data_IF_513381237627
#
_entry.id   IF_513381237627
#
_cell.length_a   1.000
_cell.length_b   1.000
_cell.length_c   1.000
_cell.angle_alpha   90.00
_cell.angle_beta   90.00
_cell.angle_gamma   90.00
#
_symmetry.space_group_name_H-M   'P 1'
#
loop_
_entity.id
_entity.type
_entity.pdbx_description
1 polymer ?
#
# COMPACT_ATOMS: atom_id res chain seq x y z
N UNK A 1 10.13 14.90 0.70
CA UNK A 1 11.11 15.44 -0.32
C UNK A 1 11.19 14.04 -0.97
N UNK A 2 11.02 14.17 -1.95
CA UNK A 2 10.95 13.08 -2.94
C UNK A 2 12.02 12.59 -4.55
N UNK A 3 13.04 11.52 -3.96
CA UNK A 3 13.86 11.68 -5.19
C UNK A 3 13.71 10.51 -6.31
N UNK A 4 13.98 10.58 -7.41
CA UNK A 4 13.43 9.96 -8.59
C UNK A 4 14.61 8.33 -8.36
N UNK A 5 14.12 7.42 -9.08
CA UNK A 5 14.44 6.62 -10.04
C UNK A 5 13.37 6.57 -11.20
N UNK A 6 14.15 6.28 -12.05
CA UNK A 6 13.48 6.46 -13.51
C UNK A 6 13.25 5.16 -13.50
N UNK A 7 12.02 4.80 -13.59
CA UNK A 7 11.49 3.31 -14.21
C UNK A 7 11.96 3.15 -15.54
N UNK A 8 12.28 1.88 -15.90
CA UNK A 8 12.00 1.59 -17.73
C UNK A 8 10.67 1.59 -18.19
N UNK A 9 10.57 2.75 -19.15
CA UNK A 9 8.75 2.93 -19.95
C UNK A 9 8.62 1.26 -20.16
N UNK A 10 7.29 0.67 -19.76
CA UNK A 10 6.93 -1.06 -19.58
C UNK A 10 6.62 -1.16 -20.98
N UNK A 11 6.76 -2.57 -21.68
CA UNK A 11 6.05 -2.87 -22.87
C UNK A 11 5.01 -3.38 -22.83
N UNK A 12 3.41 -2.89 -22.20
CA UNK A 12 2.68 -3.38 -21.74
C UNK A 12 2.11 -3.33 -23.47
N UNK A 13 1.40 -4.76 -23.35
CA UNK A 13 0.42 -5.37 -24.48
C UNK A 13 -0.59 -5.97 -23.96
N UNK A 14 -1.91 -5.54 -24.52
CA UNK A 14 -3.10 -6.34 -24.46
C UNK A 14 -2.88 -7.64 -24.10
N UNK A 15 -2.32 -8.70 -24.90
CA UNK A 15 -2.10 -9.97 -24.91
C UNK A 15 -1.74 -10.47 -23.47
N UNK A 16 -0.85 -9.36 -22.63
CA UNK A 16 -0.25 -9.81 -21.15
C UNK A 16 -1.36 -9.42 -20.31
N UNK A 17 -2.77 -9.38 -20.76
CA UNK A 17 -3.59 -8.81 -19.19
C UNK A 17 -5.15 -9.13 -19.05
N UNK A 18 -5.94 -9.30 -18.42
CA UNK A 18 -6.87 -9.56 -18.74
C UNK A 18 -7.74 -8.32 -17.96
N UNK A 19 -9.01 -8.32 -18.49
CA UNK A 19 -10.11 -7.25 -17.55
C UNK A 19 -10.27 -8.32 -16.36
N UNK A 20 -10.58 -7.21 -15.54
CA UNK A 20 -10.96 -8.16 -13.69
C UNK A 20 -12.51 -8.42 -14.23
N UNK A 21 -12.99 -9.86 -13.97
CA UNK A 21 -13.16 -10.31 -14.18
C UNK A 21 -14.37 -10.74 -12.78
N UNK A 22 -15.51 -11.86 -12.88
CA UNK A 22 -15.93 -12.08 -11.36
C UNK A 22 -15.12 -12.51 -10.63
N UNK A 23 -14.28 -13.68 -11.39
CA UNK A 23 -14.12 -14.39 -10.45
C UNK A 23 -12.68 -14.00 -9.29
N UNK A 24 -11.78 -12.57 -10.19
CA UNK A 24 -11.05 -11.35 -9.90
C UNK A 24 -11.94 -10.54 -8.87
N UNK A 25 -13.44 -10.28 -9.11
CA UNK A 25 -13.60 -9.09 -7.74
C UNK A 25 -14.05 -10.32 -6.68
N UNK A 26 -14.33 -11.95 -6.98
CA UNK A 26 -14.95 -12.32 -5.94
C UNK A 26 -13.17 -12.57 -4.56
N UNK A 27 -12.31 -12.66 -5.02
CA UNK A 27 -10.95 -13.14 -4.69
C UNK A 27 -10.51 -11.83 -3.85
N UNK A 28 -10.81 -10.62 -4.79
CA UNK A 28 -10.34 -9.25 -4.08
C UNK A 28 -11.53 -8.90 -3.00
N UNK A 29 -12.69 -9.18 -2.77
CA UNK A 29 -13.74 -9.39 -1.82
C UNK A 29 -13.76 -10.58 -0.76
N UNK A 30 -12.33 -11.17 -0.60
CA UNK A 30 -12.66 -12.55 -0.04
C UNK A 30 -12.25 -11.49 1.76
N UNK A 31 -13.09 -12.12 2.72
CA UNK A 31 -12.96 -11.66 3.73
C UNK A 31 -11.57 -11.86 4.43
N UNK A 32 -11.23 -11.18 5.24
CA UNK A 32 -9.79 -10.98 6.13
C UNK A 32 -10.06 -11.69 7.45
N UNK A 33 -11.06 -11.58 7.52
CA UNK A 33 -11.58 -12.24 9.15
C UNK A 33 -10.76 -13.82 9.24
N UNK A 34 -11.19 -14.53 8.45
CA UNK A 34 -11.76 -15.71 8.01
C UNK A 34 -10.55 -16.25 7.23
N UNK A 35 -9.96 -15.35 6.07
CA UNK A 35 -8.74 -15.85 5.25
C UNK A 35 -7.49 -14.09 4.93
N UNK A 36 -6.80 -14.52 6.22
CA UNK A 36 -6.26 -13.33 6.42
C UNK A 36 -4.86 -13.15 5.42
N UNK A 37 -4.30 -14.50 4.61
CA UNK A 37 -3.45 -14.45 4.03
C UNK A 37 -3.39 -13.68 2.62
N UNK A 38 -4.97 -14.04 2.24
CA UNK A 38 -5.80 -13.58 1.00
C UNK A 38 -5.04 -11.82 0.63
N UNK A 39 -4.36 -11.53 1.54
CA UNK A 39 -4.43 -9.58 1.56
C UNK A 39 -3.00 -10.00 0.59
N UNK A 40 -2.29 -10.71 0.99
CA UNK A 40 -0.97 -10.60 -0.04
C UNK A 40 -1.20 -10.79 -1.38
N UNK A 41 -2.32 -11.69 -2.05
CA UNK A 41 -2.54 -12.24 -3.16
C UNK A 41 -3.42 -11.03 -4.08
N UNK A 42 -4.36 -10.20 -2.89
CA UNK A 42 -4.85 -8.77 -3.15
C UNK A 42 -3.95 -7.78 -3.65
N UNK A 43 -2.85 -7.43 -3.19
CA UNK A 43 -1.90 -6.41 -3.49
C UNK A 43 -1.39 -6.79 -4.52
N UNK A 44 -0.49 -8.17 -4.79
CA UNK A 44 0.40 -8.27 -5.68
C UNK A 44 -0.53 -8.38 -7.01
N UNK A 45 -1.82 -9.16 -6.88
CA UNK A 45 -2.88 -8.19 -8.25
C UNK A 45 -3.35 -6.73 -8.45
N UNK A 46 -2.99 -6.17 -7.70
CA UNK A 46 -3.10 -4.93 -7.91
C UNK A 46 -2.06 -4.11 -8.50
N UNK A 47 -0.78 -4.71 -7.80
CA UNK A 47 0.41 -4.70 -8.38
C UNK A 47 0.67 -4.57 -9.82
N UNK A 48 0.87 -3.54 -10.50
CA UNK A 48 0.62 -3.66 -12.24
C UNK A 48 -0.46 -3.32 -12.91
N UNK A 49 -1.52 -3.55 -12.39
CA UNK A 49 -2.58 -3.31 -12.65
C UNK A 49 -2.95 -2.16 -14.06
N UNK A 50 -3.40 -1.97 -14.32
CA UNK A 50 -3.80 -0.93 -15.78
C UNK A 50 -5.03 -0.08 -15.34
N UNK A 51 -5.45 0.56 -15.09
CA UNK A 51 -6.58 2.25 -15.29
C UNK A 51 -7.08 2.74 -16.16
N UNK A 52 -7.90 2.13 -17.37
CA UNK A 52 -8.28 3.08 -18.62
C UNK A 52 -9.51 3.59 -17.89
N UNK A 53 -9.41 5.07 -18.32
CA UNK A 53 -10.57 6.14 -18.26
C UNK A 53 -10.48 7.05 -19.63
N UNK A 54 -11.63 7.14 -20.53
CA UNK A 54 -12.26 7.49 -21.59
C UNK A 54 -10.27 7.47 -22.17
N UNK A 55 -9.60 8.22 -22.78
CA UNK A 55 -8.13 7.75 -23.83
C UNK A 55 -7.40 8.29 -22.46
N UNK A 56 -7.55 8.03 -21.78
CA UNK A 56 -6.16 7.90 -20.21
C UNK A 56 -5.48 6.42 -19.91
N UNK A 57 -4.76 6.10 -19.34
CA UNK A 57 -4.15 5.22 -18.98
C UNK A 57 -3.10 5.37 -17.65
N UNK A 58 -3.96 4.62 -16.53
CA UNK A 58 -2.63 4.84 -15.93
C UNK A 58 -2.38 3.06 -15.50
N UNK A 59 -0.49 2.92 -15.24
CA UNK A 59 0.23 1.70 -14.41
C UNK A 59 -0.12 1.64 -13.25
N UNK A 60 -0.19 1.51 -12.29
CA UNK A 60 -0.36 1.05 -10.60
C UNK A 60 1.09 0.24 -10.47
N UNK A 61 2.15 1.28 -9.88
CA UNK A 61 3.59 0.86 -9.94
C UNK A 61 3.97 -0.33 -8.56
N UNK A 62 3.09 1.07 -7.82
CA UNK A 62 3.04 0.28 -6.03
C UNK A 62 1.94 0.74 -5.58
N UNK A 63 1.86 -0.49 -4.78
CA UNK A 63 0.64 -0.14 -3.99
C UNK A 63 0.29 -0.91 -2.67
N UNK A 64 -0.55 -0.34 -1.72
CA UNK A 64 -0.76 -0.76 -0.48
C UNK A 64 -2.39 -1.09 0.10
N UNK A 65 -2.20 -2.50 0.99
CA UNK A 65 -3.48 -2.51 1.02
C UNK A 65 -4.07 -2.42 2.27
N UNK A 66 -5.51 -2.23 2.65
CA UNK A 66 -5.15 -1.86 4.20
C UNK A 66 -6.75 -2.58 4.64
N UNK A 67 -7.00 -3.52 5.17
CA UNK A 67 -8.24 -3.67 6.17
C UNK A 67 -9.15 -2.72 6.24
N UNK A 68 -10.49 -3.70 5.86
CA UNK A 68 -11.49 -2.48 5.92
C UNK A 68 -12.39 -1.89 7.46
N UNK A 69 -12.10 -3.67 8.59
CA UNK A 69 -12.59 -3.09 9.80
C UNK A 69 -11.49 -2.98 10.80
N UNK A 70 -11.42 -2.18 12.40
CA UNK A 70 -10.63 -1.75 13.14
C UNK A 70 -9.73 -3.44 13.93
N UNK A 71 -10.54 -4.56 13.89
CA UNK A 71 -10.13 -5.59 14.45
C UNK A 71 -9.61 -6.34 13.15
N UNK A 72 -9.47 -6.19 11.90
CA UNK A 72 -8.57 -6.31 11.00
C UNK A 72 -7.39 -5.51 10.58
N UNK A 73 -7.40 -4.08 10.81
CA UNK A 73 -6.51 -2.92 10.38
C UNK A 73 -6.72 -2.49 10.95
N UNK A 74 -5.96 -1.94 12.12
CA UNK A 74 -5.80 -0.25 12.62
C UNK A 74 -6.07 0.66 12.01
N UNK A 75 -5.01 0.32 10.79
CA UNK A 75 -4.97 2.19 9.43
C UNK A 75 -5.81 1.66 8.44
N UNK A 76 -7.07 1.22 8.79
CA UNK A 76 -8.14 1.25 7.71
C UNK A 76 -8.72 2.42 7.50
N UNK A 77 -9.49 3.10 6.49
CA UNK A 77 -10.12 4.07 6.33
C UNK A 77 -10.73 4.39 7.41
N UNK A 78 -11.34 5.56 8.20
CA UNK A 78 -11.79 6.33 9.02
C UNK A 78 -12.63 6.88 8.28
N UNK A 79 -13.95 6.25 9.16
CA UNK A 79 -15.79 7.03 8.57
C UNK A 79 -16.16 7.74 9.94
N UNK A 80 -15.04 8.43 10.57
CA UNK A 80 -16.14 9.27 11.95
C UNK A 80 -15.77 10.62 11.28
N UNK A 81 -16.98 10.78 11.54
CA UNK A 81 -18.12 12.29 11.31
C UNK A 81 -16.99 13.14 12.05
N UNK A 82 -16.32 14.12 11.16
CA UNK A 82 -15.98 15.54 11.46
C UNK A 82 -16.88 17.00 11.64
N UNK A 83 -17.26 17.49 12.41
CA UNK A 83 -17.67 18.68 12.12
C UNK A 83 -19.03 18.49 11.38
N UNK A 84 -19.86 17.40 11.26
CA UNK A 84 -20.86 17.07 10.69
C UNK A 84 -20.46 16.82 9.02
N UNK A 85 -19.17 16.42 8.66
CA UNK A 85 -19.04 16.52 7.55
C UNK A 85 -18.56 14.74 7.22
N UNK A 86 -19.34 14.01 6.41
CA UNK A 86 -19.11 12.70 5.71
C UNK A 86 -17.83 12.94 5.50
N UNK A 87 -16.79 12.16 5.76
CA UNK A 87 -15.58 11.34 5.23
C UNK A 87 -15.98 11.07 3.57
N UNK A 88 -14.86 11.41 2.39
CA UNK A 88 -14.74 11.19 1.42
C UNK A 88 -14.45 9.09 1.15
N UNK A 89 -15.11 8.61 0.89
CA UNK A 89 -14.55 7.22 1.18
C UNK A 89 -14.97 6.43 -0.07
N UNK A 90 -13.74 5.15 -0.26
CA UNK A 90 -13.61 4.32 -0.63
C UNK A 90 -14.51 3.19 -0.88
N UNK A 91 -15.49 2.75 -0.23
CA UNK A 91 -16.63 2.10 -0.12
C UNK A 91 -17.09 1.86 -1.43
N UNK A 92 -17.36 0.53 -2.06
CA UNK A 92 -18.30 0.28 -3.07
C UNK A 92 -19.67 1.16 -2.95
N UNK A 93 -19.94 1.99 -3.83
CA UNK A 93 -21.55 2.73 -3.79
C UNK A 93 -22.34 1.93 -5.29
N UNK A 94 -23.23 2.03 -4.70
CA UNK A 94 -24.36 0.95 -5.93
C UNK A 94 -24.13 1.07 -7.35
N UNK A 95 -24.42 0.23 -8.19
CA UNK A 95 -24.44 0.09 -9.78
C UNK A 95 -22.69 0.28 -9.89
N UNK A 96 -22.04 -0.91 -9.87
CA UNK A 96 -20.41 -1.14 -10.56
C UNK A 96 -20.72 -1.78 -11.65
N UNK A 97 -19.87 -1.52 -12.16
CA UNK A 97 -19.30 -2.02 -13.53
C UNK A 97 -18.48 -3.58 -13.40
N UNK A 98 -17.49 -3.49 -11.73
CA UNK A 98 -17.09 -4.89 -10.91
C UNK A 98 -17.66 -5.25 -10.35
N UNK A 99 -18.41 -5.93 -9.82
CA UNK A 99 -19.13 -6.35 -8.59
C UNK A 99 -18.02 -6.20 -7.17
N UNK A 100 -18.56 -5.53 -6.66
CA UNK A 100 -18.30 -4.70 -5.26
C UNK A 100 -16.57 -4.32 -5.23
N UNK A 101 -16.33 -3.85 -6.64
CA UNK A 101 -15.16 -3.03 -6.82
C UNK A 101 -15.05 -2.22 -7.68
N UNK A 102 -14.54 -0.84 -7.27
CA UNK A 102 -14.55 -0.10 -7.79
C UNK A 102 -13.22 0.87 -7.23
N UNK A 103 -13.25 1.85 -8.32
CA UNK A 103 -11.67 2.67 -8.25
C UNK A 103 -12.12 4.49 -8.31
N UNK A 104 -11.83 4.79 -6.75
CA UNK A 104 -12.27 6.39 -6.83
C UNK A 104 -10.62 7.00 -6.68
N UNK A 105 -10.96 8.55 -6.54
CA UNK A 105 -9.84 9.67 -6.31
C UNK A 105 -10.35 10.58 -4.95
N UNK A 106 -9.60 10.05 -3.78
CA UNK A 106 -9.92 10.62 -2.40
C UNK A 106 -9.31 11.80 -2.33
N UNK A 107 -9.62 13.14 -2.34
CA UNK A 107 -8.78 14.17 -2.07
C UNK A 107 -9.03 14.48 -0.38
N UNK A 108 -7.86 15.12 0.10
CA UNK A 108 -7.52 14.99 1.29
C UNK A 108 -6.07 16.04 1.45
N UNK A 109 -5.81 16.79 2.41
CA UNK A 109 -4.84 18.03 2.50
C UNK A 109 -3.25 17.80 1.95
N UNK A 110 -3.31 16.17 1.80
CA UNK A 110 -2.09 15.21 1.53
C UNK A 110 -1.96 15.27 -0.05
N UNK A 111 -3.16 15.15 -0.53
CA UNK A 111 -3.43 15.12 -2.15
C UNK A 111 -4.61 14.86 -2.42
N UNK A 112 -4.37 14.61 -3.98
CA UNK A 112 -5.94 13.45 -4.82
C UNK A 112 -4.97 12.11 -4.90
N UNK A 113 -5.64 11.23 -3.81
CA UNK A 113 -5.14 9.96 -3.93
C UNK A 113 -6.06 8.33 -4.75
N UNK A 114 -4.96 8.57 -5.56
CA UNK A 114 -6.62 6.98 -6.05
C UNK A 114 -6.37 5.71 -5.25
N UNK A 115 -7.70 5.40 -5.12
CA UNK A 115 -7.60 4.32 -3.86
C UNK A 115 -8.74 3.56 -4.29
N UNK A 116 -8.12 2.04 -4.70
CA UNK A 116 -9.16 1.38 -5.06
C UNK A 116 -9.96 0.65 -3.72
N UNK A 117 -11.46 0.37 -3.85
CA UNK A 117 -12.29 0.24 -3.04
C UNK A 117 -12.92 -1.17 -3.04
N UNK A 118 -13.09 -2.14 -2.10
CA UNK A 118 -13.41 -3.42 -2.27
C UNK A 118 -14.57 -3.57 -0.70
N UNK A 119 -15.21 -4.20 -0.64
CA UNK A 119 -15.86 -4.74 0.82
C UNK A 119 -14.74 -5.13 2.05
N UNK A 120 -13.65 -5.83 1.26
CA UNK A 120 -13.15 -6.40 2.28
C UNK A 120 -11.84 -5.58 2.71
N UNK A 121 -11.09 -4.46 2.14
CA UNK A 121 -9.98 -4.19 1.94
C UNK A 121 -10.19 -2.85 1.13
N UNK A 122 -9.53 -1.60 1.28
CA UNK A 122 -9.26 -0.79 -0.20
C UNK A 122 -7.28 -0.45 0.11
N UNK A 123 -7.18 -0.54 -1.02
CA UNK A 123 -6.04 -0.52 -2.00
C UNK A 123 -5.36 1.05 -2.39
N UNK A 124 -4.28 1.37 -1.39
CA UNK A 124 -3.82 3.04 -1.85
C UNK A 124 -2.59 3.18 -2.97
N UNK A 125 -2.87 3.86 -3.95
CA UNK A 125 -1.89 3.42 -5.19
C UNK A 125 -0.36 4.43 -4.48
N UNK A 126 0.50 3.78 -4.39
CA UNK A 126 1.93 5.32 -3.93
C UNK A 126 2.77 4.70 -4.65
N UNK A 127 2.83 4.13 -6.44
CA UNK A 127 3.58 4.97 -7.54
C UNK A 127 3.03 4.42 -8.17
N UNK A 128 2.61 5.42 -9.35
CA UNK A 128 2.07 4.68 -10.75
C UNK A 128 2.40 5.89 -11.67
N UNK A 129 2.34 5.49 -13.02
CA UNK A 129 2.73 5.64 -14.56
C UNK A 129 1.81 5.97 -15.22
N UNK A 130 1.49 7.42 -16.16
CA UNK A 130 0.89 7.30 -17.61
C UNK A 130 1.23 6.49 -18.54
N UNK A 131 0.85 5.88 -19.44
CA UNK A 131 1.11 5.19 -20.06
C UNK A 131 0.31 5.69 -21.72
N UNK A 132 -0.44 6.66 -21.49
CA UNK A 132 -0.64 7.71 -22.45
C UNK A 132 -0.23 9.30 -22.58
N UNK A 133 0.88 9.20 -22.23
CA UNK A 133 1.70 10.27 -21.93
C UNK A 133 3.04 10.18 -21.45
N UNK A 134 3.85 11.11 -21.72
CA UNK A 134 5.75 11.14 -21.43
C UNK A 134 5.85 11.53 -19.72
N UNK A 135 4.85 11.70 -18.98
CA UNK A 135 5.16 12.29 -18.11
C UNK A 135 6.33 11.03 -16.81
N UNK A 136 6.79 11.81 -16.35
CA UNK A 136 7.81 10.92 -15.40
C UNK A 136 6.57 10.81 -14.04
N UNK A 137 6.48 9.42 -14.03
CA UNK A 137 6.07 8.44 -12.74
C UNK A 137 5.94 9.33 -11.54
N UNK A 138 4.26 9.41 -10.88
CA UNK A 138 4.15 9.96 -10.16
C UNK A 138 4.39 8.54 -8.48
N UNK A 139 5.53 9.47 -7.59
CA UNK A 139 5.70 8.95 -6.10
C UNK A 139 5.09 9.33 -5.29
N UNK A 140 4.65 8.35 -4.35
CA UNK A 140 3.76 8.71 -3.32
C UNK A 140 2.08 8.41 -3.64
N UNK A 141 1.44 9.45 -2.70
CA UNK A 141 -0.12 8.84 -2.55
C UNK A 141 -1.20 9.40 -3.50
N UNK A 142 -0.23 10.60 -3.94
CA UNK A 142 -1.07 11.44 -5.15
C UNK A 142 -0.96 11.13 -6.19
N UNK A 143 -2.17 11.27 -7.17
CA UNK A 143 -2.48 11.20 -8.59
C UNK A 143 -3.13 12.15 -9.27
N UNK A 144 -2.17 13.31 -9.06
CA UNK A 144 -2.70 14.54 -9.82
C UNK A 144 -2.88 14.78 -11.25
N UNK A 145 -2.29 14.04 -12.02
CA UNK A 145 -2.40 13.93 -13.46
C UNK A 145 -3.78 12.43 -13.76
N UNK A 146 -4.32 12.19 -12.63
CA UNK A 146 -5.27 10.86 -13.05
C UNK A 146 -6.24 10.70 -11.86
N UNK A 147 -7.20 11.40 -11.91
CA UNK A 147 -8.41 11.29 -11.20
C UNK A 147 -9.78 10.76 -11.77
N UNK A 148 -10.47 9.86 -10.55
CA UNK A 148 -11.54 9.48 -10.54
C UNK A 148 -12.48 10.25 -9.66
N UNK A 149 -13.38 10.87 -10.50
CA UNK A 149 -14.12 12.14 -9.25
C UNK A 149 -15.65 11.62 -8.52
N UNK A 150 -15.86 10.68 -9.38
CA UNK A 150 -17.68 10.32 -9.30
C UNK A 150 -18.03 9.05 -9.36
N UNK A 151 -18.43 8.73 -9.23
CA UNK A 151 -19.45 7.25 -9.03
C UNK A 151 -19.65 6.84 -10.78
N UNK A 152 -20.21 7.99 -11.35
CA UNK A 152 -20.25 7.39 -12.77
C UNK A 152 -18.84 7.22 -13.36
N UNK A 153 -17.38 8.23 -13.07
CA UNK A 153 -16.62 7.86 -14.13
C UNK A 153 -16.07 6.77 -13.84
N UNK A 154 -16.45 6.11 -12.29
CA UNK A 154 -15.86 4.96 -11.85
C UNK A 154 -16.70 3.64 -12.35
N UNK A 155 -17.83 3.70 -12.64
CA UNK A 155 -18.30 2.78 -13.51
C UNK A 155 -17.80 2.73 -15.02
N UNK A 156 -17.45 3.66 -15.18
CA UNK A 156 -16.79 3.57 -16.97
C UNK A 156 -15.50 3.24 -16.82
N UNK A 157 -14.47 3.36 -15.69
CA UNK A 157 -12.81 2.85 -16.00
C UNK A 157 -13.16 1.42 -15.88
N UNK A 158 -11.91 1.01 -16.43
CA UNK A 158 -11.61 -0.48 -17.04
C UNK A 158 -10.48 -1.03 -15.87
N UNK A 159 -10.48 -1.88 -15.34
CA UNK A 159 -9.32 -2.61 -14.84
C UNK A 159 -9.07 -4.06 -15.35
N UNK A 160 -7.64 -4.04 -15.62
CA UNK A 160 -6.95 -4.78 -16.74
C UNK A 160 -5.76 -5.72 -15.57
N UNK A 161 -5.76 -6.32 -15.27
CA UNK A 161 -4.69 -7.28 -14.30
C UNK A 161 -3.53 -7.43 -15.21
N UNK A 162 -2.07 -7.43 -14.99
CA UNK A 162 -1.27 -8.03 -15.66
C UNK A 162 -1.31 -9.42 -15.18
N UNK A 163 -1.24 -10.60 -16.50
CA UNK A 163 -1.28 -12.47 -16.32
C UNK A 163 -0.45 -12.66 -15.17
N UNK A 164 0.64 -12.32 -15.11
CA UNK A 164 1.61 -12.74 -14.56
C UNK A 164 1.32 -12.02 -12.67
N UNK A 165 0.90 -11.21 -12.57
CA UNK A 165 0.58 -10.81 -11.43
C UNK A 165 -0.85 -11.75 -11.02
N UNK A 166 -1.61 -11.60 -11.31
CA UNK A 166 -3.02 -12.69 -11.49
C UNK A 166 -2.37 -14.44 -11.16
N UNK A 167 -1.35 -14.91 -11.57
CA UNK A 167 -1.03 -16.39 -11.30
C UNK A 167 0.01 -16.37 -9.63
N UNK A 168 0.45 -15.13 -10.12
CA UNK A 168 0.99 -14.94 -8.48
C UNK A 168 0.41 -14.68 -7.32
N UNK A 169 -0.71 -13.86 -7.69
CA UNK A 169 -2.10 -14.04 -6.50
C UNK A 169 -2.55 -15.05 -6.56
N UNK A 170 -3.16 -16.46 -7.40
CA UNK A 170 -3.71 -17.36 -7.31
C UNK A 170 -2.62 -18.12 -6.46
N UNK A 171 -1.28 -18.22 -6.53
CA UNK A 171 -0.21 -19.26 -5.59
C UNK A 171 -0.60 -18.68 -4.37
N UNK A 172 -0.56 -17.66 -4.09
CA UNK A 172 -0.43 -16.95 -2.56
C UNK A 172 -1.88 -17.47 -2.22
N UNK A 173 -2.83 -17.13 -2.67
CA UNK A 173 -4.22 -17.51 -2.26
C UNK A 173 -4.84 -19.05 -1.85
N UNK A 174 -3.77 -19.83 -2.19
CA UNK A 174 -3.74 -20.72 -1.61
C UNK A 174 -2.76 -21.25 -0.64
N UNK A 175 -2.08 -20.39 -0.08
CA UNK A 175 -0.91 -20.95 1.22
C UNK A 175 -1.71 -20.09 1.89
N UNK A 176 -2.34 -20.99 2.95
CA UNK A 176 -3.18 -20.35 4.41
C UNK A 176 -1.98 -19.97 5.40
N UNK A 177 -0.99 -20.48 5.71
CA UNK A 177 0.26 -19.44 6.31
C UNK A 177 0.96 -18.63 5.88
N UNK A 178 0.51 -17.77 4.54
CA UNK A 178 1.69 -17.20 4.35
C UNK A 178 1.49 -15.95 4.53
N UNK A 179 2.40 -15.13 4.73
CA UNK A 179 2.35 -13.85 6.02
C UNK A 179 3.73 -12.87 4.86
N UNK A 180 3.63 -13.00 3.37
CA UNK A 180 4.55 -12.08 2.87
C UNK A 180 4.25 -12.42 1.21
N UNK A 181 4.42 -11.53 0.76
CA UNK A 181 4.56 -11.61 -1.01
C UNK A 181 5.28 -12.33 -1.51
N UNK A 182 6.88 -12.00 -1.11
CA UNK A 182 8.65 -12.16 -1.77
C UNK A 182 8.82 -13.08 -0.48
N UNK A 183 10.20 -13.62 -0.47
CA UNK A 183 11.21 -14.29 0.31
C UNK A 183 11.95 -13.04 0.73
N UNK A 184 11.93 -12.13 -0.52
CA UNK A 184 12.71 -11.43 -0.38
C UNK A 184 12.54 -9.69 -0.09
N UNK A 185 13.06 -8.44 -0.06
CA UNK A 185 12.75 -7.17 0.26
C UNK A 185 11.92 -6.79 1.39
N UNK A 186 12.08 -7.70 2.68
CA UNK A 186 10.62 -7.91 3.33
C UNK A 186 10.45 -6.80 3.97
N UNK A 187 11.19 -5.47 4.21
CA UNK A 187 11.25 -4.11 4.33
C UNK A 187 10.15 -3.61 3.45
N UNK A 188 10.60 -3.48 2.45
CA UNK A 188 10.05 -2.77 0.96
C UNK A 188 8.50 -3.58 0.87
N UNK A 189 8.20 -5.34 1.56
CA UNK A 189 6.94 -4.98 1.23
C UNK A 189 6.15 -4.91 2.62
N UNK A 190 6.90 -3.68 3.57
CA UNK A 190 5.93 -3.20 4.62
C UNK A 190 5.39 -1.51 3.97
N UNK A 191 4.50 -1.21 4.81
CA UNK A 191 3.64 -0.03 4.08
C UNK A 191 4.23 1.03 4.44
N UNK A 192 3.95 2.00 3.67
CA UNK A 192 4.53 3.68 4.34
C UNK A 192 3.88 4.10 5.30
N UNK A 193 3.67 3.58 6.17
CA UNK A 193 2.95 4.15 7.33
C UNK A 193 3.84 5.19 8.58
N UNK A 194 3.38 6.23 9.33
CA UNK A 194 3.92 7.01 9.94
C UNK A 194 3.60 6.82 11.18
N UNK A 195 2.08 6.08 12.19
CA UNK A 195 1.82 5.94 13.41
C UNK A 195 1.48 4.47 13.78
N UNK A 196 1.23 4.48 15.04
CA UNK A 196 0.96 3.23 15.38
C UNK A 196 1.89 1.75 15.53
N UNK A 197 3.16 1.97 15.17
CA UNK A 197 4.00 1.13 15.43
C UNK A 197 4.22 0.09 16.86
N UNK A 198 3.20 0.65 17.72
CA UNK A 198 3.28 -0.22 18.64
C UNK A 198 1.96 -1.44 18.48
N UNK A 199 1.63 -1.31 16.93
CA UNK A 199 0.51 -2.40 16.71
C UNK A 199 1.19 -3.27 15.70
N UNK A 200 0.99 -4.47 16.04
CA UNK A 200 1.52 -5.70 14.36
C UNK A 200 0.80 -5.51 13.09
N UNK A 201 -0.22 -4.62 12.93
CA UNK A 201 -0.85 -4.85 11.71
C UNK A 201 0.33 -3.71 10.89
N UNK A 202 1.04 -2.87 11.61
CA UNK A 202 2.08 -1.93 11.29
C UNK A 202 3.00 -2.75 10.20
N UNK A 203 3.42 -4.10 10.94
CA UNK A 203 4.38 -4.81 10.14
C UNK A 203 4.03 -5.53 9.02
N UNK A 204 2.80 -5.62 8.49
CA UNK A 204 2.29 -6.93 7.37
C UNK A 204 2.79 -6.59 6.35
N UNK A 205 3.44 -7.41 5.54
CA UNK A 205 4.40 -7.32 4.29
C UNK A 205 3.02 -7.54 2.88
N UNK A 206 2.30 -6.80 3.20
CA UNK A 206 1.25 -6.31 2.19
C UNK A 206 1.30 -5.74 1.49
N UNK A 207 2.38 -4.40 1.70
CA UNK A 207 2.75 -3.95 0.01
C UNK A 207 3.58 -4.24 -1.36
N UNK A 208 2.47 -4.33 -2.55
CA UNK A 208 3.38 -4.53 -3.76
C UNK A 208 3.89 -3.89 -4.79
N UNK A 209 4.93 -4.09 -4.88
CA UNK A 209 5.48 -3.32 -6.35
C UNK A 209 4.76 -4.25 -7.72
N UNK A 210 5.04 -3.17 -8.80
CA UNK A 210 4.44 -4.12 -9.86
C UNK A 210 6.15 -5.33 -10.46
N UNK A 211 6.23 -5.49 -11.61
CA UNK A 211 7.10 -6.61 -12.06
C UNK A 211 8.09 -5.49 -12.67
N UNK A 212 7.80 -3.91 -12.94
CA UNK A 212 8.63 -3.52 -14.11
C UNK A 212 9.32 -2.53 -12.50
N UNK A 213 9.03 -2.37 -11.49
CA UNK A 213 9.61 -1.73 -10.06
C UNK A 213 10.12 -2.98 -9.31
N UNK A 214 9.99 -3.88 -9.59
CA UNK A 214 10.26 -5.10 -8.25
C UNK A 214 12.12 -5.01 -7.45
N UNK A 215 12.25 -3.68 -7.50
CA UNK A 215 13.81 -3.77 -7.00
C UNK A 215 13.90 -2.94 -6.10
N UNK A 216 14.99 -2.62 -5.39
CA UNK A 216 14.89 -1.82 -3.83
C UNK A 216 15.20 -0.03 -4.38
N UNK A 217 15.62 -0.18 -5.63
CA UNK A 217 15.89 1.75 -6.24
C UNK A 217 14.86 2.22 -7.28
N UNK A 218 13.73 1.35 -7.35
CA UNK A 218 12.53 1.43 -7.83
C UNK A 218 11.29 1.32 -7.10
N UNK A 219 11.52 1.70 -5.80
CA UNK A 219 10.18 1.18 -5.06
C UNK A 219 10.22 2.88 -3.94
N UNK A 220 8.70 3.50 -4.14
CA UNK A 220 8.85 4.31 -3.15
C UNK A 220 9.80 4.23 -1.18
N UNK A 221 10.50 4.75 -1.36
CA UNK A 221 11.34 4.62 0.38
C UNK A 221 10.18 4.32 1.44
N UNK A 222 10.16 3.86 2.67
CA UNK A 222 9.44 3.86 3.54
C UNK A 222 9.70 4.13 5.00
N UNK A 223 9.43 4.65 6.28
CA UNK A 223 10.06 4.73 7.26
C UNK A 223 10.92 3.41 7.29
N UNK A 224 10.85 2.40 6.97
CA UNK A 224 11.70 1.37 7.20
C UNK A 224 12.77 1.15 6.52
N UNK A 225 13.06 1.64 5.20
CA UNK A 225 13.92 1.83 3.97
C UNK A 225 14.74 3.21 3.79
N UNK A 226 14.09 4.19 4.44
CA UNK A 226 15.12 5.64 4.16
C UNK A 226 16.06 5.42 3.79
N UNK A 227 16.58 4.53 5.45
CA UNK A 227 18.23 4.78 6.27
C UNK A 227 18.88 4.23 4.67
N UNK A 228 18.41 3.89 4.08
CA UNK A 228 18.90 2.96 2.86
C UNK A 228 18.76 3.55 1.45
N UNK A 229 18.70 5.18 1.71
CA UNK A 229 18.67 6.12 0.69
C UNK A 229 20.06 6.62 0.12
N UNK A 230 20.11 6.55 -0.88
CA UNK A 230 21.92 6.97 -1.70
C UNK A 230 21.42 8.49 -1.47
N UNK A 231 20.80 8.86 -1.94
CA UNK A 231 20.54 10.13 -2.57
C UNK A 231 19.76 11.60 -1.21
N UNK A 232 20.46 11.22 -0.11
CA UNK A 232 20.26 12.19 1.00
C UNK A 232 21.78 12.33 2.19
N UNK A 233 22.05 13.29 2.82
CA UNK A 233 22.45 13.52 3.59
C UNK A 233 22.87 12.22 4.51
N UNK A 234 24.01 11.58 4.84
CA UNK A 234 24.60 10.59 5.37
C UNK A 234 23.85 10.39 6.48
N UNK A 235 23.83 11.55 7.48
CA UNK A 235 23.35 11.46 8.74
C UNK A 235 22.48 12.62 8.55
N UNK A 236 21.35 12.24 8.74
CA UNK A 236 19.62 12.80 8.38
C UNK A 236 19.37 12.30 10.06
N UNK A 237 18.75 13.27 10.69
CA UNK A 237 17.81 12.51 11.69
C UNK A 237 16.75 11.64 11.24
N UNK A 238 16.12 11.40 10.31
CA UNK A 238 15.39 10.91 9.52
C UNK A 238 15.83 9.24 8.77
N UNK A 239 17.33 9.27 8.68
CA UNK A 239 17.90 8.08 8.26
C UNK A 239 18.31 7.15 9.31
N UNK A 240 18.55 8.15 10.85
CA UNK A 240 18.56 7.45 11.95
C UNK A 240 17.50 6.69 12.58
N UNK A 241 16.63 7.63 12.54
CA UNK A 241 15.00 6.98 12.78
C UNK A 241 14.66 5.79 11.83
N UNK A 242 15.11 6.05 10.72
CA UNK A 242 14.77 5.18 9.74
C UNK A 242 14.82 3.90 10.32
N UNK A 243 16.87 3.68 10.73
CA UNK A 243 17.45 2.54 11.35
C UNK A 243 16.86 1.58 12.64
N UNK A 244 16.40 2.91 13.54
CA UNK A 244 15.50 2.31 14.45
C UNK A 244 14.59 1.61 13.98
N UNK A 245 13.42 2.31 13.17
CA UNK A 245 12.31 1.23 12.68
C UNK A 245 12.47 0.07 11.73
N UNK A 246 13.73 0.33 11.24
CA UNK A 246 14.20 -1.36 10.50
C UNK A 246 14.61 -2.38 11.44
N UNK A 247 15.36 -2.12 12.41
CA UNK A 247 15.81 -2.87 13.52
C UNK A 247 14.15 -4.01 14.14
N UNK A 248 13.66 -2.85 14.65
CA UNK A 248 12.45 -3.14 15.20
C UNK A 248 10.94 -3.92 14.09
N UNK A 249 11.41 -3.64 12.70
CA UNK A 249 10.29 -4.44 11.72
C UNK A 249 11.47 -5.61 11.51
N UNK A 250 12.32 -5.72 11.78
CA UNK A 250 13.27 -7.33 11.22
C UNK A 250 13.35 -7.87 12.18
N UNK A 251 13.35 -7.68 14.00
CA UNK A 251 13.32 -8.00 14.89
C UNK A 251 11.19 -8.91 14.80
N UNK A 252 10.36 -8.00 14.38
CA UNK A 252 9.33 -8.71 14.27
C UNK A 252 8.89 -9.52 12.96
N UNK A 253 9.21 -9.24 12.11
CA UNK A 253 9.25 -10.25 10.96
C UNK A 253 9.97 -11.93 11.37
N UNK A 254 11.09 -11.90 12.44
CA UNK A 254 11.75 -12.28 12.52
C UNK A 254 11.10 -13.51 13.45
N UNK A 255 10.29 -13.03 14.41
CA UNK A 255 9.53 -13.87 15.11
C UNK A 255 8.12 -14.15 14.51
N UNK A 256 7.43 -13.52 13.60
CA UNK A 256 6.59 -13.72 12.54
C UNK A 256 6.91 -15.06 11.90
N UNK A 257 8.40 -15.49 10.99
CA UNK A 257 8.47 -16.24 10.70
C UNK A 257 8.69 -17.24 11.16
N UNK A 258 9.37 -17.58 12.78
CA UNK A 258 9.38 -18.42 13.49
C UNK A 258 7.93 -19.01 13.91
N UNK A 259 7.04 -18.54 13.78
CA UNK A 259 5.72 -19.03 13.93
C UNK A 259 5.17 -18.66 15.38
N UNK A 260 5.91 -17.43 15.75
CA UNK A 260 5.68 -16.87 17.02
C UNK A 260 4.49 -16.53 17.17
N UNK A 261 3.08 -16.44 18.15
CA UNK A 261 1.78 -15.96 18.27
C UNK A 261 1.67 -14.28 18.11
N UNK A 262 0.73 -13.86 17.73
CA UNK A 262 0.58 -12.44 17.45
C UNK A 262 0.55 -11.77 18.23
N UNK A 263 -0.39 -12.62 19.91
CA UNK A 263 -0.41 -11.91 21.20
C UNK A 263 0.76 -11.97 21.56
N UNK A 264 2.11 -13.03 21.38
CA UNK A 264 3.40 -12.63 22.13
C UNK A 264 3.92 -11.80 21.69
N UNK A 265 3.90 -11.56 20.05
CA UNK A 265 4.82 -10.35 19.65
C UNK A 265 4.33 -8.75 19.84
N UNK A 266 3.01 -8.91 20.04
CA UNK A 266 2.26 -7.88 20.43
C UNK A 266 2.91 -7.54 22.02
N UNK A 267 3.08 -8.16 22.97
CA UNK A 267 3.40 -7.93 23.86
C UNK A 267 5.45 -7.70 23.99
N UNK A 268 6.35 -8.21 22.96
CA UNK A 268 7.35 -7.53 22.72
C UNK A 268 7.11 -5.96 22.84
N UNK A 269 6.10 -6.00 22.00
CA UNK A 269 6.19 -4.33 21.19
C UNK A 269 5.56 -3.51 22.30
N UNK A 270 4.92 -4.28 23.21
CA UNK A 270 4.20 -3.73 24.24
C UNK A 270 5.45 -3.46 25.49
N UNK A 271 6.63 -4.20 25.57
CA UNK A 271 7.75 -4.05 26.54
C UNK A 271 8.42 -2.88 26.21
N UNK A 272 9.10 -2.54 27.99
CA UNK A 272 9.51 -1.21 27.91
C UNK A 272 10.70 -0.73 26.30
N UNK A 273 11.44 -1.57 26.12
CA UNK A 273 12.64 -1.21 25.36
C UNK A 273 11.24 -0.81 24.10
N UNK A 274 10.46 -1.40 23.23
CA UNK A 274 10.55 -0.61 21.71
C UNK A 274 9.37 0.72 22.31
N UNK A 275 8.32 0.89 23.46
CA UNK A 275 8.31 1.82 24.25
C UNK A 275 9.01 3.09 24.54
N UNK A 276 10.02 2.82 24.89
CA UNK A 276 10.80 3.71 25.15
C UNK A 276 11.64 4.14 23.83
N UNK A 277 12.20 3.23 23.17
CA UNK A 277 12.06 3.41 21.34
C UNK A 277 11.49 4.20 21.05
N UNK A 278 10.02 3.84 20.74
CA UNK A 278 9.12 4.71 20.21
C UNK A 278 8.87 6.31 20.90
N UNK A 279 9.39 6.34 22.04
CA UNK A 279 8.94 7.39 23.46
C UNK A 279 10.00 8.43 22.80
N UNK A 280 11.07 7.84 23.00
CA UNK A 280 12.87 8.69 21.83
C UNK A 280 12.22 9.36 20.69
N UNK A 281 11.73 8.30 19.61
CA UNK A 281 11.61 8.48 18.61
C UNK A 281 10.48 9.84 18.97
N UNK A 282 9.31 9.38 19.44
CA UNK A 282 8.65 10.66 19.21
C UNK A 282 8.65 11.66 20.01
N UNK A 283 9.81 11.86 20.57
CA UNK A 283 10.57 13.34 21.62
C UNK A 283 11.30 13.78 20.39
N UNK A 284 12.23 13.06 19.56
CA UNK A 284 13.38 13.69 19.02
C UNK A 284 11.94 14.07 18.04
N UNK A 285 11.07 13.28 17.14
CA UNK A 285 10.16 13.71 16.65
C UNK A 285 9.24 15.57 16.43
N UNK A 286 9.37 15.49 17.95
CA UNK A 286 8.95 16.71 18.43
C UNK A 286 9.73 18.19 18.83
N UNK A 287 11.09 17.42 19.47
CA UNK A 287 12.29 18.41 19.07
C UNK A 287 12.89 19.16 18.34
N UNK A 288 12.70 18.55 17.27
CA UNK A 288 13.20 18.64 15.49
C UNK A 288 11.54 19.53 15.40
N UNK A 289 12.18 20.70 15.39
CA UNK A 289 11.15 22.14 14.91
C UNK A 289 10.84 22.29 13.39
N UNK A 290 10.65 20.84 13.07
CA UNK A 290 9.58 20.91 12.01
C UNK A 290 8.79 20.48 11.64
N UNK A 291 8.06 19.87 12.66
CA UNK A 291 6.19 19.55 12.25
C UNK A 291 4.69 20.75 12.44
N UNK A 292 6.01 21.84 11.79
CA UNK A 292 5.12 23.41 11.40
C UNK A 292 5.39 23.20 9.99
N UNK A 293 4.28 23.36 8.77
CA UNK A 293 4.81 23.40 7.77
C UNK A 293 5.05 21.84 6.65
N UNK A 294 4.13 21.07 6.35
CA UNK A 294 3.82 20.97 5.18
C UNK A 294 2.74 19.72 5.37
#
# INVERSE_FOLDING_TARGET
>A
MIFYSIAPTPNYSRKKTIELDEATSRLLNTDWSTFPHIKYACSVMLAGMVVIKGNKALLINCNEVYGRTRSIDIHRESFTIKMGVLPSTSIPQPNYRYNNVWVTTITDDHGCKLVFGTKSFNSLSTSSLRLDTNLQPEVGPSTTNFTIANSTESSQAKLYIYKKSYEKAKKLSMIFENRKINDYDNLFQLRQLQTKFDHISTYRRCRAASSFTDNHFSQPYSVFTLSECDNGHDISDFKALSEIFREIALKIIHEEDNGIPEKEITGILEKQFVKNQIKNVNQMVKESKLYRRY
#
